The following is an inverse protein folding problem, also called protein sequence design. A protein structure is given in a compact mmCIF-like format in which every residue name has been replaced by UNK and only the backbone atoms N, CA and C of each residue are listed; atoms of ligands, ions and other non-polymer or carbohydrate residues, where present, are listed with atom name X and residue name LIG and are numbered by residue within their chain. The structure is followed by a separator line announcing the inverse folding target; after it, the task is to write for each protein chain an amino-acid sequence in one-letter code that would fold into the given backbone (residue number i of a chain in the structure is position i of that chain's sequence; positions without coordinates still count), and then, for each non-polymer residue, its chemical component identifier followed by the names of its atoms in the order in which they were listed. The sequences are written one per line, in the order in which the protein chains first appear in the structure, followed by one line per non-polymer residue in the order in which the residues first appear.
data_IF_732179023670
#
_entry.id   IF_732179023670
#
_cell.length_a   1.000
_cell.length_b   1.000
_cell.length_c   1.000
_cell.angle_alpha   90.00
_cell.angle_beta   90.00
_cell.angle_gamma   90.00
#
_symmetry.space_group_name_H-M   'P 1'
#
loop_
_entity.id
_entity.type
_entity.pdbx_description
1 polymer ?
#
# COMPACT_ATOMS: atom_id res chain seq x y z
N UNK A 1 10.08 21.41 -4.38
CA UNK A 1 10.24 20.89 -5.41
C UNK A 1 9.54 20.09 -5.99
N UNK A 2 9.79 19.77 -7.62
CA UNK A 2 8.38 19.93 -8.49
C UNK A 2 8.91 17.90 -9.01
N UNK A 3 8.16 17.22 -8.02
CA UNK A 3 7.68 15.82 -8.24
C UNK A 3 6.78 15.27 -9.18
N UNK A 4 6.98 14.01 -10.07
CA UNK A 4 5.82 13.37 -10.85
C UNK A 4 6.42 11.57 -10.37
N UNK A 5 5.26 11.36 -10.13
CA UNK A 5 4.80 9.87 -10.08
C UNK A 5 4.39 9.38 -11.08
N UNK A 6 5.15 8.24 -11.26
CA UNK A 6 4.15 7.56 -12.38
C UNK A 6 3.89 6.08 -11.64
N UNK A 7 2.66 5.79 -11.58
CA UNK A 7 1.85 4.83 -11.25
C UNK A 7 0.78 4.63 -11.69
N UNK A 8 0.16 3.10 -11.90
CA UNK A 8 -1.38 2.84 -12.26
C UNK A 8 -1.74 1.94 -11.01
N UNK A 9 -3.41 1.77 -11.17
CA UNK A 9 -4.18 1.40 -10.91
C UNK A 9 -5.07 0.77 -11.81
N UNK A 10 -5.92 -0.20 -11.38
CA UNK A 10 -6.84 -1.02 -12.36
C UNK A 10 -8.32 -2.47 -11.51
N UNK A 11 -8.83 -2.73 -12.26
CA UNK A 11 -9.90 -3.95 -11.25
C UNK A 11 -8.57 -5.02 -11.22
N UNK A 12 -7.35 -5.05 -11.90
CA UNK A 12 -6.52 -6.28 -12.16
C UNK A 12 -5.20 -6.16 -10.87
N UNK A 13 -5.13 -4.60 -11.06
CA UNK A 13 -3.54 -4.57 -10.55
C UNK A 13 -4.01 -3.74 -8.83
N UNK A 14 -5.42 -3.42 -8.59
CA UNK A 14 -5.76 -2.89 -7.42
C UNK A 14 -5.72 -1.63 -7.49
N UNK A 15 -5.93 -0.95 -6.20
CA UNK A 15 -5.59 0.55 -5.68
C UNK A 15 -3.98 0.55 -4.71
N UNK A 16 -3.81 -0.28 -4.41
CA UNK A 16 -2.50 -0.32 -3.49
C UNK A 16 -1.62 0.14 -3.80
N UNK A 17 -0.44 0.32 -5.10
CA UNK A 17 0.32 1.24 -5.69
C UNK A 17 -0.24 2.60 -5.55
N UNK A 18 -1.65 3.01 -6.10
CA UNK A 18 -2.23 4.29 -6.13
C UNK A 18 -1.96 5.00 -4.79
N UNK A 19 -2.54 4.21 -3.79
CA UNK A 19 -3.14 4.69 -2.79
C UNK A 19 -1.68 5.06 -1.93
N UNK A 20 -0.69 4.10 -1.91
CA UNK A 20 0.47 4.64 -1.31
C UNK A 20 1.46 5.68 -1.73
N UNK A 21 1.19 5.90 -3.57
CA UNK A 21 1.24 7.21 -4.01
C UNK A 21 0.93 8.78 -3.82
N UNK A 22 -0.17 8.75 -3.33
CA UNK A 22 -1.24 9.48 -3.37
C UNK A 22 -0.96 10.09 -1.56
N UNK A 23 -0.54 8.69 -0.67
CA UNK A 23 0.18 9.09 1.08
C UNK A 23 1.10 9.92 0.93
N UNK A 24 2.48 9.38 -0.10
CA UNK A 24 3.35 9.92 -0.44
C UNK A 24 3.43 11.72 -0.84
N UNK A 25 2.52 11.89 -1.61
CA UNK A 25 1.95 13.14 -1.90
C UNK A 25 1.30 13.90 -1.24
N UNK A 26 0.32 13.38 -1.16
CA UNK A 26 0.08 14.44 0.42
C UNK A 26 0.85 15.11 1.13
N UNK A 27 1.71 14.01 1.89
CA UNK A 27 3.08 14.54 2.65
C UNK A 27 4.08 15.55 2.10
N UNK A 28 4.45 15.12 1.06
CA UNK A 28 5.28 15.93 -0.09
C UNK A 28 4.76 17.32 -0.44
N UNK A 29 3.26 17.35 -0.71
CA UNK A 29 2.60 18.69 -0.94
C UNK A 29 2.07 19.72 0.65
N UNK A 30 2.23 18.74 1.51
CA UNK A 30 2.23 19.17 3.03
C UNK A 30 3.60 20.10 3.22
N UNK A 31 4.51 19.80 2.61
CA UNK A 31 5.95 20.20 3.33
C UNK A 31 6.26 21.08 1.74
N UNK A 32 5.03 21.54 0.97
CA UNK A 32 5.36 22.47 -0.07
C UNK A 32 5.66 22.34 -1.50
N UNK A 33 6.04 20.87 -1.57
CA UNK A 33 6.06 20.16 -3.04
C UNK A 33 4.92 20.24 -4.04
N UNK A 34 5.22 20.78 -5.27
CA UNK A 34 4.21 20.79 -6.23
C UNK A 34 4.85 18.57 -6.90
N UNK A 35 3.40 18.41 -7.04
CA UNK A 35 2.94 16.93 -7.09
C UNK A 35 2.34 16.61 -7.95
N UNK A 36 2.72 15.81 -9.18
CA UNK A 36 2.02 15.72 -10.02
C UNK A 36 1.93 14.41 -10.70
N UNK A 37 0.80 13.79 -11.41
CA UNK A 37 0.41 12.19 -11.81
C UNK A 37 0.75 11.84 -13.19
N UNK A 38 1.33 10.64 -13.60
CA UNK A 38 1.33 10.14 -15.11
C UNK A 38 0.77 8.56 -14.68
N UNK A 39 -0.35 7.91 -15.16
CA UNK A 39 -0.90 7.12 -15.11
C UNK A 39 -1.68 6.53 -16.74
N UNK A 40 -1.68 5.18 -16.71
CA UNK A 40 -2.45 4.48 -17.70
C UNK A 40 -3.60 4.54 -17.61
N UNK A 41 -4.69 5.10 -18.63
CA UNK A 41 -5.96 5.00 -18.40
C UNK A 41 -6.58 3.47 -18.38
N UNK A 42 -6.43 2.80 -17.20
CA UNK A 42 -6.91 1.20 -17.54
C UNK A 42 -8.21 1.10 -16.96
N UNK A 43 -9.13 -0.06 -16.99
CA UNK A 43 -10.34 -0.26 -16.39
C UNK A 43 -10.32 0.06 -15.05
N UNK A 44 -11.45 0.15 -14.63
CA UNK A 44 -11.19 0.25 -12.50
C UNK A 44 -10.27 1.63 -12.20
N UNK A 45 -9.58 2.36 -13.24
CA UNK A 45 -8.56 3.41 -12.90
C UNK A 45 -9.47 4.35 -11.93
N UNK A 46 -8.06 4.89 -10.88
CA UNK A 46 -8.77 5.69 -10.17
C UNK A 46 -8.59 7.23 -10.10
N UNK A 47 -8.42 7.81 -11.47
CA UNK A 47 -8.38 9.30 -11.79
C UNK A 47 -8.85 9.78 -11.00
N UNK A 48 -10.52 9.51 -11.06
CA UNK A 48 -11.22 10.41 -10.37
C UNK A 48 -10.62 10.88 -8.74
N UNK A 49 -10.16 10.04 -8.23
CA UNK A 49 -9.66 9.98 -6.71
C UNK A 49 -8.92 11.10 -6.81
N UNK A 50 -7.61 10.75 -7.99
CA UNK A 50 -6.42 11.96 -8.03
C UNK A 50 -6.73 13.29 -8.15
N UNK A 51 -7.88 13.56 -8.68
CA UNK A 51 -8.78 15.03 -9.29
C UNK A 51 -9.50 15.28 -8.03
N UNK A 52 -10.64 14.66 -7.22
CA UNK A 52 -10.57 14.83 -5.99
C UNK A 52 -9.54 15.64 -4.51
N UNK A 53 -7.78 14.85 -5.07
CA UNK A 53 -7.07 15.22 -4.23
C UNK A 53 -6.80 16.54 -4.53
N UNK A 54 -7.09 16.98 -5.97
CA UNK A 54 -6.64 18.35 -6.09
C UNK A 54 -4.89 18.03 -6.87
N UNK A 55 -4.70 16.90 -7.08
CA UNK A 55 -3.29 16.72 -8.28
C UNK A 55 -3.85 17.01 -9.97
N UNK A 56 -2.39 17.33 -10.31
CA UNK A 56 -2.50 17.28 -11.71
C UNK A 56 -2.38 16.50 -12.42
N UNK A 57 -3.02 15.19 -12.87
CA UNK A 57 -2.47 13.97 -13.79
C UNK A 57 -2.66 13.95 -15.05
N UNK A 58 -1.67 13.27 -15.73
CA UNK A 58 -1.42 12.84 -16.82
C UNK A 58 -2.27 11.42 -17.36
N UNK A 59 -2.73 11.23 -18.49
CA UNK A 59 -2.89 10.06 -18.77
C UNK A 59 -1.96 9.81 -20.07
N UNK A 60 -1.82 8.49 -19.93
CA UNK A 60 -0.68 8.12 -20.96
C UNK A 60 -1.74 7.39 -22.05
N UNK A 61 -0.97 7.50 -23.10
CA UNK A 61 -1.97 7.10 -23.96
C UNK A 61 -1.10 5.01 -24.34
N UNK A 62 -2.03 4.45 -24.14
CA UNK A 62 -1.57 3.26 -24.92
C UNK A 62 -0.29 2.94 -26.00
N UNK A 63 0.25 2.17 -26.03
CA UNK A 63 1.56 1.63 -26.27
C UNK A 63 1.19 1.80 -28.09
N UNK A 64 2.33 2.59 -29.00
CA UNK A 64 1.76 2.54 -30.41
C UNK A 64 2.79 1.00 -31.03
N UNK A 65 2.20 0.25 -32.02
CA UNK A 65 3.02 -0.75 -32.47
C UNK A 65 4.63 -0.52 -32.79
N UNK A 66 5.53 -1.08 -32.35
CA UNK A 66 6.43 -1.65 -32.94
C UNK A 66 7.10 -1.20 -31.98
N UNK A 67 7.56 -0.60 -30.98
CA UNK A 67 8.64 -0.27 -30.26
C UNK A 67 8.21 -1.16 -28.66
N UNK A 68 9.01 -0.90 -27.81
CA UNK A 68 9.24 -2.08 -26.65
C UNK A 68 7.89 -1.27 -25.60
N UNK A 69 7.01 -1.81 -24.72
CA UNK A 69 6.45 -1.48 -23.91
C UNK A 69 7.13 -0.27 -23.13
N UNK A 70 8.11 -1.02 -22.44
CA UNK A 70 8.83 0.72 -21.74
C UNK A 70 9.38 1.59 -22.20
N UNK A 71 10.17 1.31 -23.63
CA UNK A 71 10.49 2.44 -24.35
C UNK A 71 9.49 3.73 -24.77
N UNK A 72 8.26 3.40 -24.79
CA UNK A 72 6.88 4.12 -25.18
C UNK A 72 6.44 4.84 -24.24
N UNK A 73 6.74 3.91 -22.90
CA UNK A 73 5.78 4.56 -21.04
C UNK A 73 7.26 5.30 -21.18
N UNK A 74 8.15 4.85 -20.93
CA UNK A 74 9.18 6.20 -20.94
C UNK A 74 8.89 7.74 -21.77
N UNK A 75 8.68 7.50 -22.73
CA UNK A 75 8.63 8.84 -23.55
C UNK A 75 7.15 9.54 -23.65
N UNK A 76 6.33 8.73 -23.16
CA UNK A 76 4.94 9.23 -22.38
C UNK A 76 5.02 9.84 -21.14
N UNK A 77 5.56 9.30 -20.20
CA UNK A 77 5.96 9.59 -19.23
C UNK A 77 6.86 11.03 -19.17
N UNK A 78 8.12 11.03 -19.81
CA UNK A 78 8.45 12.43 -20.22
C UNK A 78 7.77 13.15 -20.82
N UNK A 79 7.05 13.23 -21.77
CA UNK A 79 6.43 14.17 -21.97
C UNK A 79 5.44 14.92 -21.08
N UNK A 80 4.86 13.95 -20.35
CA UNK A 80 4.06 14.21 -19.09
C UNK A 80 5.03 15.08 -18.37
N UNK A 81 6.15 15.23 -17.97
CA UNK A 81 6.92 15.89 -17.08
C UNK A 81 7.30 17.15 -17.77
N UNK A 82 7.40 17.06 -18.53
CA UNK A 82 7.76 18.56 -19.50
C UNK A 82 6.64 18.82 -19.45
N UNK A 83 5.57 18.08 -20.00
CA UNK A 83 4.19 19.08 -20.16
C UNK A 83 3.82 19.65 -18.65
N UNK A 84 3.62 19.59 -17.43
CA UNK A 84 3.46 19.53 -15.53
C UNK A 84 4.62 20.45 -15.61
N UNK A 85 5.97 20.09 -15.89
CA UNK A 85 6.92 21.18 -15.01
C UNK A 85 8.27 21.33 -16.17
N UNK A 86 8.13 22.03 -17.26
CA UNK A 86 8.67 23.05 -17.97
C UNK A 86 9.60 23.14 -17.88
N UNK A 87 10.02 23.76 -16.57
CA UNK A 87 11.68 24.40 -16.22
C UNK A 87 12.31 22.78 -15.64
N UNK A 88 12.03 22.05 -15.24
CA UNK A 88 12.60 20.60 -15.16
C UNK A 88 11.96 20.00 -13.75
N UNK A 89 12.28 18.71 -13.75
CA UNK A 89 11.97 18.36 -12.70
C UNK A 89 12.76 17.38 -12.26
N UNK A 90 12.57 17.92 -10.40
CA UNK A 90 13.29 17.36 -9.28
C UNK A 90 13.50 15.68 -8.76
N UNK A 91 12.52 15.50 -8.93
CA UNK A 91 12.23 14.16 -8.46
C UNK A 91 11.23 13.43 -9.27
N UNK A 92 12.23 11.86 -10.45
CA UNK A 92 10.56 11.09 -10.38
C UNK A 92 10.78 9.42 -9.39
N UNK A 93 8.45 9.68 -9.18
CA UNK A 93 8.85 8.18 -8.61
C UNK A 93 8.13 7.66 -9.53
N UNK A 94 8.83 6.17 -9.34
CA UNK A 94 7.91 5.26 -9.90
C UNK A 94 7.70 4.01 -8.91
N UNK A 95 6.41 3.57 -9.44
CA UNK A 95 5.60 2.28 -8.36
C UNK A 95 4.54 1.69 -9.29
N UNK A 96 5.59 0.62 -10.37
CA UNK A 96 4.99 -0.21 -11.15
C UNK A 96 5.72 -1.70 -11.76
N UNK A 97 5.43 -2.65 -11.21
CA UNK A 97 5.99 -3.83 -11.66
C UNK A 97 6.78 -4.20 -12.40
N UNK A 98 6.35 -3.47 -14.20
CA UNK A 98 6.87 -3.82 -15.53
C UNK A 98 7.50 -2.81 -15.76
N UNK A 99 7.99 -1.89 -14.79
CA UNK A 99 9.13 -1.10 -15.16
C UNK A 99 10.59 -1.24 -14.20
N UNK A 100 11.09 -1.26 -14.89
CA UNK A 100 13.05 -1.45 -14.97
C UNK A 100 13.97 -0.37 -15.08
N UNK A 101 15.22 -0.89 -15.26
CA UNK A 101 16.38 -0.13 -15.20
C UNK A 101 16.44 0.17 -16.42
N UNK A 102 15.62 -0.47 -17.65
CA UNK A 102 15.82 -0.10 -19.05
C UNK A 102 14.51 1.42 -18.92
N UNK A 103 13.08 1.42 -18.67
CA UNK A 103 12.69 2.81 -17.97
C UNK A 103 13.59 3.77 -17.90
N UNK A 104 14.06 3.47 -16.20
CA UNK A 104 14.36 4.07 -15.52
C UNK A 104 15.93 5.14 -16.30
N UNK A 105 16.86 4.18 -17.21
CA UNK A 105 17.80 4.86 -17.99
C UNK A 105 17.72 5.84 -18.91
N UNK A 106 15.96 5.91 -19.47
CA UNK A 106 15.72 6.65 -20.51
C UNK A 106 15.21 7.88 -20.08
N UNK A 107 14.66 8.19 -18.65
CA UNK A 107 14.51 9.19 -17.98
C UNK A 107 15.54 9.54 -17.30
N UNK A 108 16.06 9.08 -16.38
CA UNK A 108 18.01 9.09 -16.17
C UNK A 108 18.37 10.91 -16.11
N UNK A 109 18.40 10.91 -17.71
CA UNK A 109 19.11 12.28 -18.26
C UNK A 109 17.87 13.26 -17.90
N UNK A 110 17.12 13.57 -17.44
CA UNK A 110 15.78 14.38 -17.66
C UNK A 110 15.45 14.85 -16.22
N UNK A 111 16.06 13.87 -15.08
CA UNK A 111 15.15 14.16 -13.49
C UNK A 111 16.27 14.09 -13.01
N UNK A 112 16.48 15.01 -12.00
CA UNK A 112 17.49 14.95 -11.28
C UNK A 112 17.95 14.02 -10.15
N UNK A 113 16.87 13.08 -9.90
CA UNK A 113 16.89 12.02 -9.46
C UNK A 113 15.38 11.32 -9.19
N UNK A 114 15.69 9.74 -8.83
CA UNK A 114 14.69 8.64 -9.10
C UNK A 114 14.55 7.69 -8.33
N UNK A 115 13.47 7.79 -7.12
CA UNK A 115 12.66 7.13 -6.34
C UNK A 115 12.15 5.92 -7.47
N UNK A 116 12.42 4.77 -6.62
CA UNK A 116 11.79 3.36 -6.83
C UNK A 116 11.05 3.01 -5.56
N UNK A 117 9.77 2.46 -5.95
CA UNK A 117 9.24 1.50 -4.63
C UNK A 117 8.91 0.43 -5.65
N UNK A 118 9.25 -0.41 -4.79
CA UNK A 118 9.24 -2.01 -5.44
C UNK A 118 9.24 -2.83 -4.17
N UNK A 119 8.63 -4.09 -4.49
CA UNK A 119 8.16 -4.97 -3.25
C UNK A 119 8.61 -6.31 -4.23
N UNK A 120 9.18 -6.41 -5.16
CA UNK A 120 9.02 -8.12 -5.88
C UNK A 120 10.56 -8.37 -5.94
N UNK A 121 11.32 -7.37 -5.85
CA UNK A 121 13.05 -7.94 -5.94
C UNK A 121 13.30 -8.85 -6.78
N UNK A 122 12.92 -8.62 -8.07
CA UNK A 122 13.12 -9.63 -9.34
C UNK A 122 13.75 -8.96 -10.23
N UNK A 123 14.35 -7.62 -10.66
CA UNK A 123 14.53 -6.95 -11.97
C UNK A 123 15.68 -5.76 -11.12
N UNK A 124 16.83 -5.39 -11.93
CA UNK A 124 17.18 -4.40 -11.63
C UNK A 124 16.49 -3.17 -11.85
N UNK A 125 17.63 -2.03 -11.01
CA UNK A 125 16.83 -0.63 -10.68
C UNK A 125 17.45 0.22 -11.04
N UNK A 126 17.82 0.95 -11.76
CA UNK A 126 19.01 2.46 -11.79
C UNK A 126 18.16 3.77 -10.55
N UNK A 127 18.43 3.34 -9.94
CA UNK A 127 17.44 4.46 -9.11
C UNK A 127 18.61 5.39 -7.80
N UNK A 128 18.00 6.35 -7.29
CA UNK A 128 19.13 7.00 -6.33
C UNK A 128 18.38 6.79 -4.97
N UNK A 129 17.10 6.18 -4.93
CA UNK A 129 16.16 5.92 -3.86
C UNK A 129 15.72 4.62 -4.36
N UNK A 130 15.32 3.43 -3.38
CA UNK A 130 14.61 2.74 -3.43
C UNK A 130 13.91 2.08 -2.37
N UNK A 131 12.83 2.28 -2.32
CA UNK A 131 11.68 1.85 -0.96
C UNK A 131 10.84 0.48 -1.06
N UNK A 132 11.58 -0.67 -0.28
CA UNK A 132 10.45 -1.93 0.09
C UNK A 132 9.95 -1.87 1.49
N UNK A 133 8.49 -1.24 1.23
CA UNK A 133 8.15 -1.23 2.74
C UNK A 133 7.65 -2.24 3.44
N UNK A 134 7.57 -3.69 2.74
CA UNK A 134 7.24 -5.28 3.33
C UNK A 134 8.44 -5.76 4.11
N UNK A 135 7.80 -6.26 5.29
CA UNK A 135 8.79 -7.28 5.83
C UNK A 135 9.16 -8.50 5.19
N UNK A 136 10.38 -8.58 5.14
CA UNK A 136 10.88 -9.95 4.79
C UNK A 136 12.20 -10.58 5.30
N UNK A 137 12.37 -11.58 6.22
CA UNK A 137 13.53 -12.22 6.60
C UNK A 137 14.95 -11.73 6.59
N UNK A 138 14.96 -11.79 5.29
CA UNK A 138 16.34 -11.22 4.26
C UNK A 138 16.12 -9.75 4.03
N UNK A 139 15.36 -8.98 4.25
CA UNK A 139 14.95 -7.51 3.28
C UNK A 139 16.07 -6.69 3.11
N UNK A 140 17.22 -7.24 3.81
CA UNK A 140 19.06 -6.39 3.57
C UNK A 140 19.74 -6.93 2.47
N UNK A 141 19.37 -7.98 1.95
CA UNK A 141 20.09 -8.61 0.90
C UNK A 141 19.31 -8.52 -0.30
N UNK A 142 18.19 -8.45 -0.41
CA UNK A 142 17.25 -8.48 -1.44
C UNK A 142 17.28 -7.59 -2.41
N UNK A 143 17.71 -6.23 -2.33
CA UNK A 143 18.04 -5.66 -3.27
C UNK A 143 19.35 -5.08 -2.98
N UNK A 144 20.28 -6.03 -3.07
CA UNK A 144 21.93 -5.78 -2.48
C UNK A 144 22.59 -6.15 -4.11
N UNK A 145 21.98 -6.67 -5.09
CA UNK A 145 22.59 -6.64 -6.43
C UNK A 145 21.75 -6.18 -7.81
N UNK A 146 20.85 -5.27 -7.21
CA UNK A 146 19.51 -5.15 -7.96
C UNK A 146 19.70 -3.60 -8.28
N UNK A 147 20.42 -2.72 -7.24
CA UNK A 147 20.98 -1.76 -7.11
C UNK A 147 21.82 -1.15 -7.39
N UNK A 148 22.18 0.35 -7.93
CA UNK A 148 23.36 1.44 -7.56
C UNK A 148 23.92 0.89 -6.98
N UNK A 149 25.30 1.18 -6.54
CA UNK A 149 26.05 0.42 -5.03
C UNK A 149 25.39 2.00 -4.36
N UNK A 150 25.40 3.38 -4.73
CA UNK A 150 25.54 4.41 -4.45
C UNK A 150 23.70 4.90 -3.91
N UNK A 151 22.55 3.58 -4.92
CA UNK A 151 21.36 3.69 -4.09
C UNK A 151 21.31 3.79 -2.33
N UNK A 152 20.34 4.73 -1.88
CA UNK A 152 19.98 4.04 -0.65
C UNK A 152 18.95 3.10 -0.56
N UNK A 153 18.65 2.58 0.06
CA UNK A 153 17.57 1.52 -0.18
C UNK A 153 16.94 1.47 1.54
N UNK A 154 15.54 2.35 1.71
CA UNK A 154 14.59 2.06 2.74
C UNK A 154 13.57 0.91 2.90
N UNK A 155 14.31 -0.35 3.68
CA UNK A 155 13.65 -1.53 3.61
C UNK A 155 12.97 -1.79 5.00
N UNK A 156 12.02 -2.67 5.05
CA UNK A 156 11.14 -2.80 6.03
C UNK A 156 9.76 -1.65 6.01
N UNK A 157 9.19 -2.49 7.36
CA UNK A 157 7.61 -1.59 7.98
C UNK A 157 7.79 -0.43 8.39
N UNK A 158 9.57 -0.12 8.76
CA UNK A 158 9.77 1.06 9.55
C UNK A 158 9.31 2.52 8.42
N UNK A 159 9.28 1.75 7.19
CA UNK A 159 9.62 2.82 5.96
C UNK A 159 8.24 2.97 4.95
N UNK A 160 6.80 2.32 6.17
CA UNK A 160 6.05 1.82 5.53
C UNK A 160 4.99 3.18 5.23
N UNK A 161 4.53 3.69 4.18
CA UNK A 161 3.33 4.73 3.65
C UNK A 161 2.58 4.97 4.23
N UNK A 162 2.12 5.09 5.15
CA UNK A 162 0.90 5.36 6.23
C UNK A 162 0.11 6.70 5.89
N UNK A 163 -1.25 6.39 5.82
CA UNK A 163 -2.26 7.68 5.80
C UNK A 163 -1.92 8.36 7.44
N UNK A 164 -2.04 9.75 7.09
CA UNK A 164 -1.61 10.57 8.57
C UNK A 164 -2.76 9.96 10.13
N UNK A 165 -4.29 9.25 9.51
CA UNK A 165 -4.93 9.20 10.59
C UNK A 165 -4.59 7.96 11.22
N UNK A 166 -3.79 7.25 10.72
CA UNK A 166 -2.66 5.53 11.32
C UNK A 166 -1.93 6.45 12.56
N UNK A 167 -0.94 7.60 11.66
CA UNK A 167 -0.14 8.14 13.32
C UNK A 167 -0.97 8.88 14.37
N UNK A 168 -2.16 9.46 13.98
CA UNK A 168 -3.01 10.13 15.11
C UNK A 168 -3.72 8.97 16.00
N UNK A 169 -4.39 8.13 15.00
CA UNK A 169 -4.92 7.11 15.87
C UNK A 169 -3.43 5.93 17.12
N UNK A 170 -2.50 5.74 16.40
CA UNK A 170 -1.48 5.18 16.97
C UNK A 170 -1.39 6.02 18.19
N UNK A 171 -1.11 7.40 18.47
CA UNK A 171 -0.82 8.46 19.52
C UNK A 171 -2.32 7.76 20.56
N UNK A 172 -2.96 7.39 20.34
CA UNK A 172 -4.29 7.24 20.81
C UNK A 172 -4.97 5.52 21.47
N UNK A 173 -3.89 4.67 20.88
CA UNK A 173 -3.89 3.48 21.11
C UNK A 173 -4.57 2.85 22.25
N UNK A 174 -5.56 2.20 22.28
CA UNK A 174 -5.97 1.21 23.18
C UNK A 174 -5.87 -0.15 22.73
N UNK A 175 -5.39 0.04 24.30
CA UNK A 175 -5.07 -1.69 24.92
C UNK A 175 -6.33 -2.47 24.42
N UNK A 176 -5.77 -3.64 24.23
CA UNK A 176 -6.80 -4.76 23.90
C UNK A 176 -6.69 -5.79 24.55
N UNK A 177 -7.39 -6.57 25.36
CA UNK A 177 -7.91 -6.97 26.70
C UNK A 177 -7.76 -8.52 26.25
N UNK A 178 -7.74 -8.52 24.83
CA UNK A 178 -7.95 -10.02 24.21
C UNK A 178 -9.13 -10.41 24.43
N UNK A 179 -10.08 -9.84 24.57
CA UNK A 179 -11.71 -10.54 24.55
C UNK A 179 -12.16 -9.67 23.05
N UNK A 180 -12.56 -10.73 22.22
CA UNK A 180 -12.97 -10.50 21.01
C UNK A 180 -15.00 -9.69 21.21
N UNK A 181 -14.95 -8.49 21.29
CA UNK A 181 -16.60 -7.71 21.21
C UNK A 181 -16.80 -7.23 19.40
N UNK A 182 -15.67 -6.95 19.32
CA UNK A 182 -15.80 -6.31 17.55
C UNK A 182 -15.11 -6.56 16.97
N UNK A 183 -15.32 -7.66 15.56
CA UNK A 183 -14.74 -7.94 14.19
C UNK A 183 -14.11 -6.88 13.10
N UNK A 184 -13.40 -6.25 12.58
CA UNK A 184 -13.44 -5.86 11.47
C UNK A 184 -13.04 -6.61 10.18
N UNK A 185 -13.78 -6.58 9.12
CA UNK A 185 -13.84 -7.44 8.08
C UNK A 185 -13.19 -6.38 6.93
N UNK A 186 -12.16 -6.96 6.29
CA UNK A 186 -12.00 -6.07 5.31
C UNK A 186 -10.69 -6.52 4.33
N UNK A 187 -10.81 -7.07 3.44
CA UNK A 187 -10.53 -8.10 2.26
C UNK A 187 -9.74 -7.43 0.93
N UNK A 188 -9.84 -6.18 0.70
CA UNK A 188 -9.30 -5.10 0.02
C UNK A 188 -10.35 -4.35 -0.73
N UNK A 189 -9.72 -3.43 -1.71
CA UNK A 189 -10.87 -2.57 -2.17
C UNK A 189 -12.02 -3.06 -3.44
N UNK A 190 -11.00 -4.19 -3.94
CA UNK A 190 -11.80 -4.42 -5.20
C UNK A 190 -12.52 -5.76 -4.90
N UNK A 191 -11.73 -6.55 -4.06
CA UNK A 191 -11.89 -8.26 -3.76
C UNK A 191 -13.05 -9.22 -4.96
N UNK A 192 -12.60 -9.04 -5.78
CA UNK A 192 -13.11 -9.54 -7.22
C UNK A 192 -13.08 -11.40 -7.12
N UNK A 193 -12.88 -11.43 -6.27
CA UNK A 193 -13.07 -13.09 -5.86
C UNK A 193 -14.04 -13.35 -4.57
N UNK A 194 -15.20 -12.41 -4.51
CA UNK A 194 -15.91 -12.10 -3.22
C UNK A 194 -15.42 -13.16 -2.05
N UNK A 195 -14.21 -12.90 -1.45
CA UNK A 195 -13.74 -13.45 -0.19
C UNK A 195 -14.70 -12.44 1.36
N UNK A 196 -15.04 -11.70 1.08
CA UNK A 196 -16.23 -10.89 1.83
C UNK A 196 -17.13 -11.76 1.71
N UNK A 197 -17.98 -12.11 0.97
CA UNK A 197 -19.13 -13.15 1.54
C UNK A 197 -18.69 -14.43 1.86
N UNK A 198 -17.49 -15.15 1.40
CA UNK A 198 -16.94 -16.36 2.29
C UNK A 198 -16.69 -15.66 3.98
N UNK A 199 -16.30 -14.74 4.56
CA UNK A 199 -16.45 -14.49 5.44
C UNK A 199 -17.45 -14.25 6.09
N UNK A 200 -18.54 -13.51 5.64
CA UNK A 200 -20.18 -13.44 6.55
C UNK A 200 -20.30 -14.76 6.46
N UNK A 201 -20.52 -15.85 5.54
CA UNK A 201 -20.91 -17.18 5.46
C UNK A 201 -20.36 -17.57 7.13
N UNK A 202 -18.96 -17.40 7.03
CA UNK A 202 -18.33 -17.87 8.25
C UNK A 202 -19.13 -17.23 9.57
N UNK A 203 -19.35 -15.88 9.26
CA UNK A 203 -19.90 -15.29 10.56
C UNK A 203 -21.51 -15.96 11.23
N UNK A 204 -22.17 -16.12 10.10
CA UNK A 204 -23.26 -16.65 9.83
C UNK A 204 -23.20 -18.40 10.87
N UNK A 205 -22.22 -19.18 10.49
CA UNK A 205 -22.05 -20.61 11.19
C UNK A 205 -21.31 -20.49 12.36
N UNK A 206 -20.91 -19.58 13.00
CA UNK A 206 -19.92 -18.76 14.41
C UNK A 206 -21.60 -18.78 15.01
N UNK A 207 -22.39 -18.05 14.55
CA UNK A 207 -23.74 -17.49 15.16
C UNK A 207 -23.56 -16.70 16.51
N UNK A 208 -22.47 -15.77 16.80
CA UNK A 208 -22.44 -14.58 17.86
C UNK A 208 -22.59 -13.62 17.99
N UNK A 209 -23.89 -13.06 18.34
CA UNK A 209 -24.80 -11.81 18.08
C UNK A 209 -24.63 -11.33 18.84
N UNK A 210 -23.86 -11.46 19.83
CA UNK A 210 -22.79 -10.51 21.14
C UNK A 210 -21.58 -9.48 20.75
N UNK A 211 -21.03 -10.01 19.45
CA UNK A 211 -20.30 -9.68 18.46
C UNK A 211 -20.47 -8.64 17.26
N UNK A 212 -20.23 -7.32 17.70
CA UNK A 212 -20.25 -6.78 16.55
C UNK A 212 -19.54 -6.72 15.42
N UNK A 213 -19.07 -6.72 14.27
CA UNK A 213 -19.35 -6.70 12.92
C UNK A 213 -18.80 -5.59 12.40
N UNK A 214 -17.99 -4.87 11.85
CA UNK A 214 -17.67 -3.86 10.74
C UNK A 214 -17.28 -4.87 9.61
N UNK A 215 -18.17 -4.61 8.10
CA UNK A 215 -17.85 -5.11 7.03
C UNK A 215 -17.63 -3.44 5.95
N UNK A 216 -15.79 -3.41 5.59
CA UNK A 216 -15.46 -2.61 4.43
C UNK A 216 -15.57 -3.38 3.57
N UNK A 217 -16.25 -2.55 2.60
CA UNK A 217 -16.09 -2.78 0.87
C UNK A 217 -15.71 -2.01 0.23
N UNK A 218 -14.61 -1.99 -0.81
CA UNK A 218 -14.17 -0.41 -1.69
C UNK A 218 -15.90 -0.42 -2.58
N UNK A 219 -15.41 1.08 -2.74
CA UNK A 219 -16.78 2.03 -3.91
C UNK A 219 -16.77 1.29 -5.28
N UNK A 220 -15.65 0.61 -5.91
CA UNK A 220 -15.55 -0.46 -7.05
C UNK A 220 -15.75 -2.05 -6.90
N UNK A 221 -16.26 -2.38 -5.77
CA UNK A 221 -16.17 -3.58 -5.32
C UNK A 221 -17.61 -3.95 -6.38
N UNK A 222 -17.47 -4.49 -7.00
CA UNK A 222 -18.61 -5.60 -8.21
C UNK A 222 -19.45 -6.66 -7.51
N UNK A 223 -19.04 -7.11 -5.91
CA UNK A 223 -19.90 -7.62 -4.97
C UNK A 223 -20.81 -6.92 -4.52
N UNK A 224 -20.43 -5.20 -3.77
CA UNK A 224 -20.94 -4.87 -3.11
C UNK A 224 -22.09 -4.85 -2.77
N UNK A 225 -23.45 -4.66 -3.72
CA UNK A 225 -24.69 -5.14 -2.94
C UNK A 225 -24.97 -6.85 -2.55
N UNK A 226 -24.75 -7.43 -3.18
CA UNK A 226 -24.76 -8.83 -2.75
C UNK A 226 -24.18 -8.86 -1.20
N UNK A 227 -22.93 -8.45 -1.32
CA UNK A 227 -22.26 -7.92 0.57
C UNK A 227 -22.95 -7.13 1.07
N UNK A 228 -23.90 -6.33 1.01
CA UNK A 228 -24.46 -5.37 1.78
C UNK A 228 -25.84 -6.19 2.09
N UNK A 229 -26.68 -7.40 1.50
CA UNK A 229 -27.66 -7.99 1.37
C UNK A 229 -27.41 -9.10 2.29
N UNK A 230 -26.10 -9.60 2.61
CA UNK A 230 -25.82 -10.40 3.38
C UNK A 230 -25.39 -9.96 5.28
N UNK A 231 -24.99 -8.41 4.96
CA UNK A 231 -24.91 -8.01 5.93
C UNK A 231 -26.25 -7.62 6.72
N UNK A 232 -27.07 -6.99 5.81
CA UNK A 232 -28.14 -6.77 6.41
C UNK A 232 -29.30 -8.07 7.39
N UNK A 233 -28.92 -9.35 7.07
CA UNK A 233 -29.32 -10.71 7.67
C UNK A 233 -29.06 -10.85 9.24
N UNK A 234 -27.77 -10.31 9.53
CA UNK A 234 -27.36 -10.37 10.62
C UNK A 234 -27.48 -8.67 11.44
N UNK A 235 -28.12 -8.75 12.73
CA UNK A 235 -28.59 -7.60 13.27
C UNK A 235 -27.18 -7.34 13.91
N UNK A 236 -26.22 -7.60 14.44
CA UNK A 236 -24.54 -7.09 14.85
C UNK A 236 -23.68 -6.72 13.86
N UNK A 237 -23.91 -6.76 12.06
CA UNK A 237 -23.32 -5.89 11.36
C UNK A 237 -23.55 -4.80 11.03
N UNK A 238 -22.17 -3.89 10.83
CA UNK A 238 -21.91 -2.85 9.99
C UNK A 238 -21.98 -2.86 8.75
N UNK A 239 -22.66 -2.16 7.61
CA UNK A 239 -21.92 -2.11 6.37
C UNK A 239 -21.42 -0.73 5.87
N UNK A 240 -20.27 -0.98 5.79
CA UNK A 240 -19.13 0.66 5.16
C UNK A 240 -18.84 0.08 3.85
N UNK A 241 -18.95 1.16 3.15
CA UNK A 241 -18.41 1.67 1.70
C UNK A 241 -18.04 3.09 1.68
N UNK A 242 -16.92 3.18 0.94
CA UNK A 242 -16.30 4.38 0.37
C UNK A 242 -15.82 5.54 1.70
N UNK A 243 -15.81 4.57 2.87
CA UNK A 243 -15.06 5.25 4.06
C UNK A 243 -13.73 6.28 4.23
N UNK A 244 -13.33 6.92 4.90
CA UNK A 244 -12.37 7.82 5.38
C UNK A 244 -11.91 7.25 6.14
N UNK A 245 -12.38 6.78 7.70
CA UNK A 245 -12.33 6.48 8.91
C UNK A 245 -11.95 4.77 9.27
N UNK A 246 -11.22 4.52 8.31
CA UNK A 246 -10.24 3.34 8.69
C UNK A 246 -9.91 2.89 9.85
N UNK A 247 -8.55 4.05 9.98
CA UNK A 247 -8.17 3.89 11.32
C UNK A 247 -8.59 3.82 12.73
N UNK A 248 -10.06 4.65 12.67
CA UNK A 248 -11.13 4.11 13.34
C UNK A 248 -11.59 3.11 13.82
N UNK A 249 -11.87 2.27 12.77
CA UNK A 249 -12.88 1.37 12.81
C UNK A 249 -11.88 0.25 12.98
N UNK A 250 -10.93 0.53 12.68
CA UNK A 250 -9.41 -0.78 13.39
C UNK A 250 -8.92 -0.01 14.68
N UNK A 251 -8.92 0.70 15.39
CA UNK A 251 -8.96 1.38 16.40
C UNK A 251 -9.84 0.55 17.47
N UNK A 252 -11.28 0.78 17.05
CA UNK A 252 -12.28 -0.16 17.89
C UNK A 252 -12.80 -1.45 17.70
N UNK A 253 -11.97 -2.06 16.37
CA UNK A 253 -12.17 -3.74 16.32
C UNK A 253 -11.11 -4.46 17.31
N UNK A 254 -11.46 -5.39 17.81
CA UNK A 254 -10.32 -6.62 18.68
C UNK A 254 -10.11 -7.17 17.89
N UNK A 255 -11.00 -8.10 16.71
CA UNK A 255 -9.98 -8.71 15.88
C UNK A 255 -10.11 -8.25 14.40
N UNK A 256 -9.17 -8.58 13.43
CA UNK A 256 -9.37 -8.51 11.98
C UNK A 256 -9.41 -9.47 11.56
N UNK A 257 -10.07 -9.77 9.55
CA UNK A 257 -10.25 -10.72 8.99
C UNK A 257 -9.77 -9.50 7.60
N UNK A 258 -8.10 -9.91 7.34
CA UNK A 258 -8.19 -9.12 6.20
C UNK A 258 -7.30 -9.49 4.99
N UNK A 259 -6.74 -8.85 4.12
CA UNK A 259 -5.84 -9.43 2.92
C UNK A 259 -4.52 -8.81 2.92
N UNK A 260 -3.46 -9.65 2.80
CA UNK A 260 -1.75 -9.40 3.50
C UNK A 260 -1.23 -8.29 2.39
N UNK A 261 -2.01 -7.76 1.99
CA UNK A 261 -1.40 -6.24 1.26
C UNK A 261 -1.16 -5.40 1.95
N UNK A 262 -0.92 -3.58 1.35
CA UNK A 262 -0.51 -2.79 2.25
C UNK A 262 -1.67 -2.27 3.61
N UNK A 263 -2.77 -3.01 3.19
CA UNK A 263 -3.72 -2.87 4.59
C UNK A 263 -3.28 -3.53 5.50
N UNK A 264 -2.65 -4.86 5.90
CA UNK A 264 -1.97 -5.57 6.70
C UNK A 264 -0.80 -4.76 7.57
N UNK A 265 -0.44 -3.07 7.00
CA UNK A 265 0.40 -2.54 7.60
C UNK A 265 -0.54 -1.91 8.46
N UNK A 266 -1.31 -0.94 7.86
CA UNK A 266 -2.34 -0.16 8.66
C UNK A 266 -3.33 -0.93 10.03
N UNK A 267 -3.12 -2.29 9.83
CA UNK A 267 -3.77 -3.09 10.97
C UNK A 267 -2.82 -3.69 12.37
N UNK A 268 -1.45 -3.67 11.84
CA UNK A 268 -0.02 -4.00 12.25
C UNK A 268 0.10 -2.62 13.23
N UNK A 269 -0.09 -1.34 12.81
CA UNK A 269 0.30 -0.13 13.16
C UNK A 269 -0.71 0.37 14.17
N UNK A 270 -1.73 -0.51 14.32
CA UNK A 270 -2.42 -0.12 15.47
C UNK A 270 -2.63 -1.71 16.10
N UNK A 271 -1.66 -2.46 16.00
CA UNK A 271 -1.91 -3.64 17.05
C UNK A 271 -3.17 -4.61 16.89
N UNK A 272 -4.00 -4.16 15.54
CA UNK A 272 -5.09 -5.08 15.35
C UNK A 272 -4.51 -6.58 15.19
N UNK A 273 -4.90 -7.67 15.83
CA UNK A 273 -4.89 -9.16 15.93
C UNK A 273 -5.51 -9.49 14.85
N UNK A 274 -4.81 -10.01 13.61
CA UNK A 274 -5.54 -9.79 12.26
C UNK A 274 -5.48 -11.42 11.89
N UNK A 275 -6.79 -11.90 11.47
CA UNK A 275 -6.79 -13.40 10.63
C UNK A 275 -6.26 -12.79 9.20
N UNK A 276 -4.81 -13.38 8.62
CA UNK A 276 -4.50 -12.75 7.34
C UNK A 276 -4.86 -13.86 6.23
N UNK A 277 -5.23 -13.49 4.95
CA UNK A 277 -5.11 -14.47 3.53
C UNK A 277 -4.28 -13.10 2.55
N UNK A 278 -4.19 -14.52 1.62
CA UNK A 278 -3.47 -13.58 0.41
C UNK A 278 -4.10 -14.33 -0.90
N UNK A 279 -3.90 -13.33 -1.58
CA UNK A 279 -4.15 -13.11 -3.00
C UNK A 279 -3.61 -13.36 -3.98
N UNK A 280 -3.01 -13.22 -4.01
CA UNK A 280 -1.74 -12.75 -5.06
C UNK A 280 -0.01 -13.25 -4.88
N UNK A 281 0.75 -13.66 -5.47
CA UNK A 281 1.93 -14.76 -5.10
C UNK A 281 2.92 -13.42 -4.46
N UNK A 282 2.54 -11.97 -4.91
CA UNK A 282 3.67 -11.12 -4.15
C UNK A 282 3.14 -10.88 -2.53
N UNK A 283 2.27 -11.27 -2.20
CA UNK A 283 1.76 -11.10 -0.81
C UNK A 283 2.18 -12.51 -0.16
N UNK A 284 2.10 -13.33 -0.57
CA UNK A 284 3.17 -14.73 0.28
C UNK A 284 3.60 -14.71 1.10
N UNK A 285 5.19 -14.40 0.97
CA UNK A 285 5.90 -14.36 1.19
C UNK A 285 6.26 -13.27 3.17
N UNK A 286 5.79 -11.88 2.25
CA UNK A 286 5.57 -11.35 3.31
C UNK A 286 4.96 -11.82 4.43
N UNK A 287 3.98 -12.64 4.00
CA UNK A 287 2.79 -12.50 5.10
C UNK A 287 2.99 -14.12 6.12
N UNK A 288 4.16 -14.80 4.78
CA UNK A 288 4.05 -16.03 6.00
C UNK A 288 5.60 -15.37 6.92
N UNK A 289 6.52 -14.63 6.12
CA UNK A 289 7.55 -14.23 7.11
C UNK A 289 6.74 -13.06 7.83
N UNK A 290 5.73 -12.21 8.22
CA UNK A 290 4.89 -11.63 9.36
C UNK A 290 4.27 -12.39 10.28
N UNK A 291 3.70 -13.46 9.66
CA UNK A 291 3.07 -14.66 10.54
C UNK A 291 4.39 -15.34 11.37
N UNK A 292 5.51 -15.59 10.88
CA UNK A 292 6.50 -16.20 12.12
C UNK A 292 7.11 -15.38 12.77
N UNK A 293 6.98 -14.08 12.83
CA UNK A 293 6.96 -13.17 14.07
C UNK A 293 5.88 -13.11 15.01
N UNK A 294 4.77 -13.40 14.96
CA UNK A 294 3.34 -14.09 15.58
C UNK A 294 2.77 -12.93 15.90
N UNK A 295 2.71 -11.83 14.54
CA UNK A 295 2.63 -10.81 14.26
C UNK A 295 0.68 -10.61 13.65
N UNK A 296 0.54 -11.82 12.66
CA UNK A 296 -0.77 -12.19 12.56
C UNK A 296 -0.98 -13.30 12.36
N UNK A 297 -2.08 -13.81 12.10
CA UNK A 297 -2.36 -15.31 11.66
C UNK A 297 -2.54 -15.58 10.34
N UNK A 298 -1.99 -16.01 9.66
CA UNK A 298 -1.38 -16.84 8.58
C UNK A 298 -2.42 -17.72 8.13
N UNK A 299 -3.83 -17.75 7.35
CA UNK A 299 -4.77 -18.37 7.11
C UNK A 299 -4.26 -19.62 6.06
N UNK A 300 -3.73 -18.69 4.60
CA UNK A 300 -3.31 -19.22 3.52
C UNK A 300 -4.09 -18.92 2.18
N UNK A 301 -3.90 -19.35 1.20
CA UNK A 301 -4.33 -18.73 -0.01
C UNK A 301 -5.63 -18.25 -0.01
N UNK A 302 -6.94 -17.35 -0.22
CA UNK A 302 -7.86 -16.99 -0.34
C UNK A 302 -8.60 -17.78 -0.74
N UNK A 303 -8.43 -18.44 -2.54
CA UNK A 303 -8.58 -19.19 -3.44
C UNK A 303 -9.07 -20.68 -2.62
N UNK A 304 -7.92 -21.05 -2.23
CA UNK A 304 -8.25 -22.51 -1.59
C UNK A 304 -9.31 -22.68 -0.33
N UNK A 305 -9.87 -21.51 0.48
CA UNK A 305 -10.45 -21.37 1.81
C UNK A 305 -11.56 -21.56 1.85
N UNK A 306 -12.52 -22.08 2.42
CA UNK A 306 -13.90 -22.19 2.59
C UNK A 306 -14.38 -21.36 3.80
N UNK A 307 -16.11 -20.68 4.31
CA UNK A 307 -16.63 -20.65 4.87
C UNK A 307 -15.99 -21.01 6.47
N UNK A 308 -16.57 -22.16 6.29
CA UNK A 308 -15.68 -23.17 7.49
C UNK A 308 -14.29 -22.84 8.06
N UNK A 309 -13.33 -22.66 6.74
CA UNK A 309 -12.21 -22.45 7.66
C UNK A 309 -12.04 -20.93 8.41
N UNK A 310 -12.44 -20.36 7.69
CA UNK A 310 -12.81 -18.79 8.34
C UNK A 310 -13.26 -19.07 9.33
N UNK A 311 -14.39 -20.04 9.59
CA UNK A 311 -14.90 -20.00 11.09
C UNK A 311 -14.30 -20.60 12.19
N UNK A 312 -13.44 -21.52 11.76
CA UNK A 312 -12.79 -22.16 12.68
C UNK A 312 -11.49 -21.54 13.20
N UNK A 313 -10.87 -20.70 12.27
CA UNK A 313 -10.00 -19.64 12.63
C UNK A 313 -10.76 -18.40 13.70
N UNK A 314 -11.13 -18.00 13.51
CA UNK A 314 -11.96 -16.69 13.87
C UNK A 314 -12.64 -17.41 15.59
N UNK A 315 -13.38 -18.68 15.32
CA UNK A 315 -13.83 -19.54 16.65
C UNK A 315 -12.26 -19.67 17.37
N UNK A 316 -11.29 -19.63 16.85
CA UNK A 316 -9.84 -20.13 17.24
C UNK A 316 -9.38 -18.71 18.49
N UNK A 317 -9.97 -17.79 17.64
CA UNK A 317 -8.83 -16.54 18.22
C UNK A 317 -10.02 -16.20 19.48
N UNK A 318 -11.41 -16.00 19.56
CA UNK A 318 -12.25 -16.14 20.57
C UNK A 318 -12.40 -16.60 21.45
N UNK A 319 -11.65 -17.49 21.70
CA UNK A 319 -11.85 -18.91 22.71
C UNK A 319 -10.51 -18.84 23.13
N UNK A 320 -9.10 -18.05 22.85
CA UNK A 320 -7.84 -17.77 23.40
C UNK A 320 -7.69 -16.68 23.00
N UNK A 321 -8.22 -15.46 24.13
CA UNK A 321 -7.96 -14.30 24.47
C UNK A 321 -6.11 -13.89 24.92
N UNK A 322 -6.05 -14.40 25.16
CA UNK A 322 -4.28 -15.10 25.02
C UNK A 322 -3.27 -14.43 24.15
N UNK A 323 -4.07 -15.70 23.07
CA UNK A 323 -3.43 -15.45 21.92
C UNK A 323 -3.76 -14.09 21.31
N UNK A 324 -5.17 -13.54 21.35
CA UNK A 324 -5.30 -12.44 20.29
C UNK A 324 -4.49 -11.51 21.24
N UNK A 325 -4.36 -11.34 22.20
CA UNK A 325 -3.52 -10.48 22.86
C UNK A 325 -1.87 -10.46 22.49
N UNK A 326 -1.23 -11.53 22.71
CA UNK A 326 0.07 -12.09 21.97
C UNK A 326 0.27 -11.57 20.63
N UNK A 327 -0.65 -11.50 19.99
CA UNK A 327 -0.43 -11.32 18.05
C UNK A 327 -0.74 -9.70 18.16
N UNK A 328 -1.53 -9.05 18.74
CA UNK A 328 -1.83 -7.71 18.99
C UNK A 328 -0.39 -7.16 19.10
N UNK A 329 0.49 -7.54 20.15
CA UNK A 329 1.66 -7.11 20.42
C UNK A 329 2.50 -7.09 19.69
N UNK A 330 2.21 -8.17 19.10
CA UNK A 330 3.69 -8.17 17.81
C UNK A 330 3.15 -7.43 17.24
N UNK A 331 2.06 -7.27 15.99
CA UNK A 331 2.04 -6.75 15.23
C UNK A 331 2.60 -5.14 15.89
N UNK A 332 2.11 -4.49 16.73
CA UNK A 332 2.52 -3.24 17.03
C UNK A 332 4.20 -3.20 16.94
N UNK A 333 5.21 -4.05 17.33
CA UNK A 333 6.84 -4.21 17.25
C UNK A 333 6.79 -4.29 15.78
N UNK A 334 6.05 -4.54 14.81
CA UNK A 334 6.36 -4.66 13.27
C UNK A 334 6.49 -3.50 12.68
N UNK A 335 5.78 -2.48 12.92
CA UNK A 335 5.77 -1.33 12.72
C UNK A 335 5.96 -0.47 13.54
N UNK A 336 6.68 0.55 13.44
CA UNK A 336 7.52 1.37 14.60
C UNK A 336 6.39 2.64 14.37
N UNK A 337 5.93 3.19 15.45
CA UNK A 337 5.00 3.77 15.49
C UNK A 337 4.91 5.30 15.56
N UNK A 338 5.90 5.99 15.11
CA UNK A 338 5.90 6.92 15.33
C UNK A 338 5.93 7.82 14.11
N UNK A 339 5.29 7.46 12.74
CA UNK A 339 5.29 7.49 11.60
C UNK A 339 6.57 7.95 11.29
N UNK A 340 8.19 7.02 11.77
CA UNK A 340 9.48 7.93 11.36
C UNK A 340 9.50 7.78 10.34
N UNK A 341 8.69 6.56 9.25
CA UNK A 341 8.80 5.66 8.10
C UNK A 341 8.69 6.80 6.76
N UNK A 342 7.62 7.34 7.16
CA UNK A 342 7.69 8.30 6.22
C UNK A 342 7.86 9.48 5.95
N UNK A 343 8.01 10.28 7.16
CA UNK A 343 9.21 10.96 7.36
C UNK A 343 10.45 11.10 6.79
N UNK A 344 11.28 9.57 7.38
CA UNK A 344 12.59 9.34 7.10
C UNK A 344 12.58 9.27 5.19
N UNK A 345 11.62 8.44 4.35
CA UNK A 345 11.29 8.97 3.19
C UNK A 345 11.36 10.24 2.67
N UNK A 346 10.32 10.82 3.57
CA UNK A 346 10.51 12.35 2.86
C UNK A 346 11.74 13.30 3.10
N UNK A 347 12.27 12.97 4.19
CA UNK A 347 13.44 13.40 4.60
C UNK A 347 14.47 13.04 3.75
N UNK A 348 14.58 12.19 3.26
CA UNK A 348 15.89 11.40 2.23
C UNK A 348 15.85 11.89 0.79
N UNK A 349 13.99 12.22 0.27
CA UNK A 349 13.85 12.71 -0.71
C UNK A 349 14.52 14.61 -0.56
N UNK A 350 14.17 15.50 0.60
CA UNK A 350 14.85 16.55 0.64
C UNK A 350 16.16 16.73 0.10
N UNK A 351 16.85 15.87 1.08
CA UNK A 351 18.33 16.14 1.38
C UNK A 351 18.95 15.42 0.02
N UNK A 352 18.63 14.83 -0.73
CA UNK A 352 19.28 14.46 -2.08
C UNK A 352 18.70 15.59 -3.46
N UNK A 353 17.47 16.07 -3.01
CA UNK A 353 17.49 16.87 -4.06
C UNK A 353 18.14 18.39 -3.40
N UNK A 354 18.26 18.86 -2.13
CA UNK A 354 19.52 19.87 -2.21
C UNK A 354 20.93 19.48 -2.41
N UNK A 355 21.37 18.42 -2.39
CA UNK A 355 22.71 18.04 -2.49
C UNK A 355 23.45 17.99 -4.17
N UNK A 356 22.17 18.30 -5.00
CA UNK A 356 21.74 18.13 -6.43
C UNK A 356 22.23 19.82 -7.04
N UNK A 357 21.16 20.84 -5.99
CA UNK A 357 21.39 22.17 -6.18
C UNK A 357 22.93 22.75 -6.14
N UNK A 358 23.60 22.30 -5.21
CA UNK A 358 25.31 22.61 -4.97
C UNK A 358 25.95 22.37 -5.91
N UNK A 359 26.13 21.90 -7.16
CA UNK A 359 26.61 21.49 -8.06
C UNK A 359 26.63 22.64 -8.88
N UNK A 360 27.36 23.56 -8.71
CA UNK A 360 27.81 25.27 -9.24
C UNK A 360 27.83 25.19 -10.81
N UNK A 361 26.47 25.28 -11.18
CA UNK A 361 26.72 25.54 -13.58
C UNK A 361 27.74 26.60 -13.21
N UNK A 362 28.50 25.99 -12.86
CA UNK A 362 30.02 26.43 -13.80
C UNK A 362 30.45 25.87 -15.02
N UNK A 363 30.67 26.01 -16.42
CA UNK A 363 30.92 25.41 -17.71
C UNK A 363 30.07 24.83 -18.89
N UNK A 364 29.20 26.08 -19.28
CA UNK A 364 28.56 25.57 -20.58
C UNK A 364 28.84 26.95 -20.79
N UNK A 365 29.74 27.92 -21.16
CA UNK A 365 30.14 29.22 -22.09
C UNK A 365 31.87 28.77 -21.92
N UNK A 366 31.97 27.75 -23.29
CA UNK A 366 32.99 28.07 -24.23
C UNK A 366 33.48 26.91 -24.48
N UNK A 367 32.83 27.23 -25.76
CA UNK A 367 33.39 26.37 -27.53
C UNK A 367 32.76 26.42 -28.24
#
# INVERSE_FOLDING_TARGET
MKVLIRTDSSVEIGSGHLMRCLTLADQLRGKGSSVAFACRDLPGGLFNLLQAHGYPCVRLSPAAPGCSAQQEDALAALEAARKLFPDGLDWLVVDHYELDAIWERILRPHVSKLMVIDDLANRQHDCDLLLDQNYYRDMDQRYRMLVPQQCVTLLGPAYVLLRPEFSDARKRLRLRDGTVRRILVFLGGSDPANQTQKVMEALMLINRPDIGVDVVVGAGNPNRDTVQALCNQLPNVAFHSQISNMADLIHNADLGVGAGGATMWERCCLGLPTITVVFAANQERTTEDVAALGAIEYLGWSSQLRPEDYARAIIGMIEDPQRVKRVGEAALHVVQAEGEGLQDVMCRIIQKAESSHCIPRAVAQQI
#
